data_IF_189498502671
#
_entry.id   IF_189498502671
#
_cell.length_a   1.000
_cell.length_b   1.000
_cell.length_c   1.000
_cell.angle_alpha   90.00
_cell.angle_beta   90.00
_cell.angle_gamma   90.00
#
_symmetry.space_group_name_H-M   'P 1'
#
loop_
_entity.id
_entity.type
_entity.pdbx_description
1 polymer ?
#
# COMPACT_ATOMS: atom_id res chain seq x y z
N UNK A 1 -11.38 -6.03 -13.73
CA UNK A 1 -9.79 -5.01 -14.56
C UNK A 1 -8.77 -5.68 -13.92
N UNK A 2 -7.67 -5.77 -14.76
CA UNK A 2 -6.38 -6.63 -14.66
C UNK A 2 -5.76 -6.13 -13.67
N UNK A 3 -5.70 -6.38 -12.51
CA UNK A 3 -4.79 -5.53 -11.58
C UNK A 3 -2.98 -5.62 -12.03
N UNK A 4 -2.71 -5.08 -12.22
CA UNK A 4 -1.02 -4.85 -12.76
C UNK A 4 -1.11 -5.86 -11.53
N UNK A 5 0.44 -6.35 -12.52
CA UNK A 5 1.26 -7.37 -10.92
C UNK A 5 1.94 -6.71 -9.94
N UNK A 6 2.64 -5.78 -10.37
CA UNK A 6 3.49 -4.46 -9.41
C UNK A 6 2.72 -3.38 -9.67
N UNK A 7 2.58 -2.62 -8.37
CA UNK A 7 1.53 -1.19 -8.20
C UNK A 7 2.93 -0.54 -7.22
N UNK A 8 3.13 0.73 -7.86
CA UNK A 8 3.82 1.84 -7.24
C UNK A 8 3.08 2.70 -6.54
N UNK A 9 3.54 3.92 -5.96
CA UNK A 9 2.67 4.53 -5.17
C UNK A 9 1.28 5.16 -5.68
N UNK A 10 1.50 5.50 -6.92
CA UNK A 10 1.17 6.36 -8.06
C UNK A 10 -0.11 5.08 -8.14
N UNK A 11 -0.23 3.89 -8.49
CA UNK A 11 -0.94 3.02 -8.57
C UNK A 11 -1.82 2.53 -7.13
N UNK A 12 -1.26 2.61 -5.71
CA UNK A 12 -1.70 2.31 -4.87
C UNK A 12 -2.49 3.72 -4.46
N UNK A 13 -2.52 4.93 -4.47
CA UNK A 13 -3.49 6.11 -4.52
C UNK A 13 -4.46 5.86 -5.51
N UNK A 14 -4.19 5.49 -6.48
CA UNK A 14 -5.39 5.26 -7.24
C UNK A 14 -6.12 4.73 -7.02
N UNK A 15 -5.98 3.17 -6.45
CA UNK A 15 -6.79 2.17 -6.50
C UNK A 15 -7.50 2.16 -4.48
N UNK A 16 -6.57 2.99 -3.79
CA UNK A 16 -6.68 3.53 -2.38
C UNK A 16 -8.10 4.71 -2.21
N UNK A 17 -8.22 5.33 -3.48
CA UNK A 17 -8.81 6.63 -3.55
C UNK A 17 -8.40 7.55 -2.69
N UNK A 18 -7.07 7.49 -1.97
CA UNK A 18 -6.59 7.76 -0.96
C UNK A 18 -5.02 9.37 -1.45
N UNK A 19 -4.67 10.13 -0.65
CA UNK A 19 -3.71 10.63 -1.28
C UNK A 19 -2.57 10.08 -0.10
N UNK A 20 -1.35 10.07 -1.27
CA UNK A 20 0.17 9.88 -0.99
C UNK A 20 -0.07 10.44 0.59
N UNK A 21 -0.18 11.34 1.13
CA UNK A 21 0.25 11.31 2.71
C UNK A 21 -0.64 10.71 3.42
N UNK A 22 -1.78 10.48 3.36
CA UNK A 22 -2.45 9.41 3.87
C UNK A 22 -2.03 7.87 4.02
N UNK A 23 -1.61 7.60 2.98
CA UNK A 23 -0.89 6.25 2.67
C UNK A 23 0.21 6.12 3.30
N UNK A 24 1.35 6.94 3.34
CA UNK A 24 2.60 7.06 3.89
C UNK A 24 2.11 7.11 5.86
N UNK A 25 1.05 7.74 5.80
CA UNK A 25 0.86 7.97 7.24
C UNK A 25 0.34 6.54 8.03
N UNK A 26 -0.51 5.77 7.37
CA UNK A 26 -1.51 5.03 8.10
C UNK A 26 -1.02 3.48 6.97
N UNK A 27 -0.31 3.41 6.12
CA UNK A 27 0.21 1.94 5.42
C UNK A 27 1.48 1.74 5.97
N UNK A 28 2.20 2.87 5.66
CA UNK A 28 3.33 2.60 5.36
C UNK A 28 4.24 3.01 6.83
N UNK A 29 4.06 4.12 7.44
CA UNK A 29 4.63 4.64 9.00
C UNK A 29 4.38 3.56 10.23
N UNK A 30 2.59 3.17 9.77
CA UNK A 30 2.14 2.68 11.01
C UNK A 30 2.69 0.99 10.80
N UNK A 31 3.68 0.90 12.10
CA UNK A 31 4.49 -0.51 12.25
C UNK A 31 3.07 -1.34 12.19
N UNK A 32 1.95 -1.66 12.50
CA UNK A 32 1.07 -2.84 12.56
C UNK A 32 0.73 -3.36 10.92
N UNK A 33 0.17 -2.26 10.56
CA UNK A 33 -0.20 -2.17 8.86
C UNK A 33 0.84 -2.57 8.27
N UNK A 34 2.25 -2.20 8.27
CA UNK A 34 3.16 -2.42 7.71
C UNK A 34 3.61 -3.58 7.56
N UNK A 35 3.29 -4.25 9.19
CA UNK A 35 3.56 -5.58 9.31
C UNK A 35 3.00 -6.46 8.33
N UNK A 36 1.90 -6.26 8.42
CA UNK A 36 0.63 -7.10 7.62
C UNK A 36 1.06 -7.42 6.12
N UNK A 37 1.60 -6.33 5.63
CA UNK A 37 1.73 -5.93 4.08
C UNK A 37 2.83 -5.91 3.61
N UNK A 38 4.44 -5.92 4.72
CA UNK A 38 5.41 -6.27 4.22
C UNK A 38 5.88 -7.43 3.27
N UNK A 39 5.68 -8.51 3.68
CA UNK A 39 5.19 -9.90 2.64
C UNK A 39 5.09 -9.63 1.23
N UNK A 40 4.28 -8.67 1.16
CA UNK A 40 4.14 -8.29 -0.50
C UNK A 40 4.34 -6.84 -0.88
N UNK A 41 5.17 -6.23 -0.17
CA UNK A 41 5.34 -4.86 -0.54
C UNK A 41 6.88 -4.12 -0.15
N UNK A 42 7.86 -3.28 -0.37
CA UNK A 42 8.85 -3.32 -1.03
C UNK A 42 9.31 -1.93 0.05
N UNK A 43 10.19 -1.45 0.65
CA UNK A 43 10.33 0.18 1.29
C UNK A 43 11.79 0.21 0.28
N UNK A 44 12.06 1.42 -0.38
CA UNK A 44 12.89 1.92 -0.80
C UNK A 44 14.05 1.66 0.16
N UNK A 45 15.35 0.82 -0.05
CA UNK A 45 15.97 1.53 0.64
C UNK A 45 17.13 2.27 0.29
N UNK A 46 17.34 2.80 -1.20
CA UNK A 46 18.76 3.39 -1.61
C UNK A 46 17.84 4.86 -2.18
N UNK A 47 18.16 6.12 -2.43
CA UNK A 47 17.64 7.08 -2.87
C UNK A 47 17.21 6.74 -4.24
N UNK A 48 17.50 5.88 -5.04
CA UNK A 48 16.48 5.39 -6.72
C UNK A 48 16.00 4.22 -5.98
N UNK A 49 15.44 3.74 -5.25
CA UNK A 49 14.39 2.50 -4.91
C UNK A 49 13.67 2.79 -5.18
N UNK A 50 12.22 2.34 -5.73
CA UNK A 50 10.74 2.66 -5.53
C UNK A 50 9.96 1.92 -4.29
N UNK A 51 8.97 2.19 -3.93
CA UNK A 51 8.13 2.05 -3.23
C UNK A 51 7.25 0.43 -4.29
N UNK A 52 7.52 -0.57 -4.50
CA UNK A 52 6.65 -1.46 -5.14
C UNK A 52 5.52 -2.37 -4.21
N UNK A 53 4.31 -2.77 -4.83
CA UNK A 53 3.69 -3.66 -3.87
C UNK A 53 3.08 -4.61 -4.95
N UNK A 54 2.92 -5.67 -4.55
CA UNK A 54 2.24 -7.23 -5.43
C UNK A 54 0.71 -6.46 -5.65
N UNK A 55 0.24 -6.44 -6.30
CA UNK A 55 -0.83 -5.68 -7.02
C UNK A 55 -1.99 -6.22 -6.42
N UNK A 56 -2.19 -7.30 -6.41
CA UNK A 56 -3.36 -8.35 -6.40
C UNK A 56 -3.26 -8.88 -4.77
N UNK A 57 -2.81 -8.82 -3.91
CA UNK A 57 -2.14 -9.00 -2.67
C UNK A 57 -2.84 -7.67 -2.19
N UNK A 58 -1.64 -6.65 -2.32
CA UNK A 58 -2.67 -5.39 -1.70
C UNK A 58 -3.84 -4.66 -2.05
N UNK A 59 -4.54 -4.97 -3.33
CA UNK A 59 -5.77 -4.71 -3.59
C UNK A 59 -6.75 -5.64 -2.47
N UNK A 60 -6.62 -6.77 -2.50
CA UNK A 60 -7.39 -7.64 -1.36
C UNK A 60 -7.05 -7.22 0.08
N UNK A 61 -6.19 -6.81 0.49
CA UNK A 61 -5.82 -6.14 1.39
C UNK A 61 -6.12 -4.70 2.25
N UNK A 62 -6.66 -4.15 1.18
CA UNK A 62 -7.23 -2.73 0.85
C UNK A 62 -8.40 -3.41 1.03
N UNK A 63 -9.19 -3.62 0.34
CA UNK A 63 -10.64 -4.37 0.49
C UNK A 63 -11.37 -4.86 1.82
N UNK A 64 -10.16 -5.83 2.33
CA UNK A 64 -10.76 -6.24 3.43
C UNK A 64 -10.87 -5.52 5.01
N UNK A 65 -9.55 -4.67 4.96
CA UNK A 65 -9.54 -3.71 6.21
C UNK A 65 -9.44 -2.24 5.92
N UNK A 66 -10.01 -1.68 4.67
CA UNK A 66 -10.23 -0.28 4.60
C UNK A 66 -10.88 0.62 5.42
N UNK A 67 -11.84 -0.31 5.93
CA UNK A 67 -12.80 0.30 6.99
C UNK A 67 -12.07 0.52 8.57
N UNK A 68 -11.60 -0.70 8.06
CA UNK A 68 -10.44 -0.59 10.33
C UNK A 68 -9.71 0.98 9.76
N UNK A 69 -9.03 0.86 8.51
CA UNK A 69 -8.36 1.71 9.04
C UNK A 69 -8.34 3.46 8.20
N UNK A 70 -10.02 3.66 8.34
CA UNK A 70 -10.76 4.47 8.12
C UNK A 70 -11.64 5.33 9.78
N UNK A 71 -11.59 3.75 10.34
CA UNK A 71 -12.36 4.52 11.84
C UNK A 71 -11.15 4.59 12.61
N UNK A 72 -10.26 4.31 12.67
CA UNK A 72 -9.06 4.59 13.47
C UNK A 72 -8.17 6.13 13.40
#
# INVERSE_FOLDING_TARGET
>A
MTTKTWWNMADLEFESNESRKWIMTNLIKNEIVWSEIKDFSHKPKHNNDEYRFVGPYMQQYLIDNFKKLKEG
#
